data_IF_282566479183
#
_entry.id   IF_282566479183
#
_cell.length_a   1.000
_cell.length_b   1.000
_cell.length_c   1.000
_cell.angle_alpha   90.00
_cell.angle_beta   90.00
_cell.angle_gamma   90.00
#
_symmetry.space_group_name_H-M   'P 1'
#
loop_
_entity.id
_entity.type
_entity.pdbx_description
1 polymer ?
#
# COMPACT_ATOMS: atom_id res chain seq x y z
N UNK A 1 6.57 3.33 36.14
CA UNK A 1 7.27 2.44 35.06
C UNK A 1 7.80 1.29 34.99
N UNK A 2 7.70 0.45 34.02
CA UNK A 2 8.43 -1.06 34.21
C UNK A 2 10.20 -0.53 33.16
N UNK A 3 10.73 -1.83 34.95
CA UNK A 3 12.32 -1.53 33.89
C UNK A 3 12.26 -2.91 32.57
N UNK A 4 12.86 -2.61 31.39
CA UNK A 4 12.55 -2.99 30.04
C UNK A 4 14.46 -3.20 29.58
N UNK A 5 14.40 -4.52 29.43
CA UNK A 5 15.81 -4.85 28.65
C UNK A 5 15.14 -5.33 27.24
N UNK A 6 15.93 -4.50 26.43
CA UNK A 6 15.75 -4.97 24.91
C UNK A 6 17.30 -5.66 24.37
N UNK A 7 17.06 -6.68 23.51
CA UNK A 7 18.40 -7.49 23.37
C UNK A 7 18.56 -7.07 21.79
N UNK A 8 19.37 -6.57 20.90
CA UNK A 8 19.48 -7.00 19.84
C UNK A 8 20.76 -7.86 18.93
N UNK A 9 20.24 -8.78 18.00
CA UNK A 9 21.53 -9.32 17.30
C UNK A 9 22.83 -8.93 17.08
N UNK A 10 22.31 -7.86 16.30
CA UNK A 10 23.05 -7.33 15.32
C UNK A 10 23.75 -5.75 15.64
N UNK A 11 25.21 -5.78 15.05
CA UNK A 11 25.30 -4.19 15.61
C UNK A 11 24.62 -2.87 16.08
N UNK A 12 23.20 -2.99 14.85
CA UNK A 12 22.28 -1.77 14.34
C UNK A 12 21.00 -2.74 14.60
N UNK A 13 20.30 -1.79 14.76
CA UNK A 13 18.93 -1.67 15.33
C UNK A 13 18.23 -1.63 14.50
N UNK A 14 16.82 -2.10 14.19
CA UNK A 14 15.52 -2.05 13.45
C UNK A 14 15.23 -2.98 12.77
N UNK A 15 15.79 -4.09 12.77
CA UNK A 15 15.32 -5.30 11.84
C UNK A 15 15.33 -5.40 10.44
N UNK A 16 14.23 -5.51 9.67
CA UNK A 16 13.98 -5.23 8.48
C UNK A 16 13.66 -3.69 7.77
N UNK A 17 13.81 -2.81 9.10
CA UNK A 17 13.58 -1.18 8.63
C UNK A 17 15.04 -0.81 8.89
N UNK A 18 16.02 -1.44 9.17
CA UNK A 18 17.12 -1.03 10.04
C UNK A 18 17.83 -0.37 8.37
N UNK A 19 18.91 0.04 8.59
CA UNK A 19 20.33 1.15 8.12
C UNK A 19 21.19 1.28 8.71
N UNK A 20 22.03 0.93 7.91
CA UNK A 20 23.74 1.44 8.50
C UNK A 20 24.54 2.29 7.16
N UNK A 21 25.14 3.00 7.89
CA UNK A 21 26.54 3.99 6.94
C UNK A 21 27.10 3.15 6.52
N UNK A 22 27.84 2.86 5.33
CA UNK A 22 29.21 2.25 4.50
C UNK A 22 30.48 2.91 5.24
N UNK A 23 31.26 2.01 4.61
CA UNK A 23 32.90 3.05 4.96
C UNK A 23 32.88 4.06 3.80
N UNK A 24 32.15 4.43 2.99
CA UNK A 24 32.64 5.42 2.70
C UNK A 24 31.45 6.35 2.48
N UNK A 25 30.99 6.00 3.88
CA UNK A 25 29.80 7.36 3.94
C UNK A 25 28.32 7.09 3.54
N UNK A 26 27.95 6.09 2.80
CA UNK A 26 26.22 5.79 1.98
C UNK A 26 25.61 5.45 3.01
N UNK A 27 24.51 5.81 2.63
CA UNK A 27 23.37 5.11 3.67
C UNK A 27 22.81 3.73 3.01
N UNK A 28 22.61 2.79 3.80
CA UNK A 28 22.60 1.27 3.03
C UNK A 28 21.14 1.12 3.94
N UNK A 29 20.04 1.00 3.21
CA UNK A 29 18.88 0.74 4.10
C UNK A 29 18.58 -0.98 3.59
N UNK A 30 17.75 -1.65 4.53
CA UNK A 30 17.38 -3.11 4.40
C UNK A 30 16.43 -3.57 3.26
N UNK A 31 15.83 -2.21 2.95
CA UNK A 31 14.39 -2.02 1.96
C UNK A 31 13.79 -0.81 1.94
N UNK A 32 13.41 -0.25 1.05
CA UNK A 32 12.34 0.70 0.59
C UNK A 32 11.46 0.89 1.45
N UNK A 33 10.94 1.64 2.24
CA UNK A 33 9.92 2.19 2.78
C UNK A 33 9.40 3.21 2.83
N UNK A 34 7.84 2.72 3.15
CA UNK A 34 6.73 3.46 2.33
C UNK A 34 6.07 3.57 3.82
N UNK A 35 5.06 4.76 4.14
CA UNK A 35 4.33 4.64 5.32
C UNK A 35 3.46 5.07 4.81
N UNK A 36 2.08 4.46 4.78
CA UNK A 36 0.85 4.55 4.41
C UNK A 36 -0.24 5.56 5.46
N UNK A 37 -1.03 5.96 4.97
CA UNK A 37 -1.99 7.20 5.94
C UNK A 37 -2.97 5.91 6.47
N UNK A 38 -3.17 4.95 6.27
CA UNK A 38 -3.51 3.47 7.18
C UNK A 38 -2.80 3.13 8.73
N UNK A 39 -1.82 3.45 8.61
CA UNK A 39 -1.14 3.09 9.61
C UNK A 39 -1.41 3.84 11.34
N UNK A 40 -2.93 3.80 11.67
CA UNK A 40 -3.15 4.29 12.62
C UNK A 40 -2.32 4.65 13.67
N UNK A 41 -1.62 2.88 14.61
CA UNK A 41 -1.51 2.18 15.64
C UNK A 41 0.50 3.16 15.06
N UNK A 42 1.12 2.93 13.98
CA UNK A 42 2.26 2.95 13.87
C UNK A 42 2.37 5.15 14.40
N UNK A 43 1.75 5.96 13.24
CA UNK A 43 1.68 7.33 13.66
C UNK A 43 1.38 7.77 14.73
N UNK A 44 0.32 6.77 15.64
CA UNK A 44 0.09 6.97 16.76
C UNK A 44 1.63 6.38 17.78
N UNK A 45 2.52 5.62 17.40
CA UNK A 45 3.50 5.68 18.36
C UNK A 45 4.62 6.60 17.93
N UNK A 46 4.93 7.10 16.63
CA UNK A 46 5.62 8.14 15.86
C UNK A 46 5.51 9.17 16.75
N UNK A 47 4.13 9.47 16.49
CA UNK A 47 3.84 11.53 17.51
C UNK A 47 4.04 11.19 19.11
N UNK A 48 3.83 9.79 19.92
CA UNK A 48 4.54 9.93 21.03
C UNK A 48 5.90 10.19 21.23
N UNK A 49 7.04 9.87 20.39
CA UNK A 49 8.22 9.27 20.42
C UNK A 49 9.15 10.88 19.68
N UNK A 50 7.82 11.70 18.85
CA UNK A 50 8.66 13.02 18.57
C UNK A 50 8.47 12.62 16.85
N UNK A 51 8.77 11.32 16.00
CA UNK A 51 9.64 11.04 15.15
C UNK A 51 8.29 11.24 13.77
N UNK A 52 7.39 11.65 14.11
CA UNK A 52 6.20 11.83 13.19
C UNK A 52 7.08 13.16 12.24
N UNK A 53 7.44 14.04 12.49
CA UNK A 53 7.79 15.15 12.29
C UNK A 53 8.98 14.59 10.97
N UNK A 54 9.58 13.78 11.28
CA UNK A 54 10.85 12.78 9.86
C UNK A 54 10.07 12.69 9.03
N UNK A 55 8.65 12.29 8.68
CA UNK A 55 8.10 12.04 7.96
C UNK A 55 7.89 12.78 6.55
N UNK A 56 7.58 12.70 5.54
CA UNK A 56 7.88 13.85 4.10
C UNK A 56 6.62 13.01 3.53
N UNK A 57 5.54 13.70 3.51
CA UNK A 57 4.37 13.49 2.49
C UNK A 57 4.75 13.78 1.38
N UNK A 58 3.99 12.65 0.28
CA UNK A 58 4.53 13.33 -1.31
C UNK A 58 2.84 13.53 -1.85
N UNK A 59 2.75 13.42 -2.89
CA UNK A 59 1.77 13.79 -3.70
C UNK A 59 0.75 12.67 -3.62
N UNK A 60 -0.47 12.61 -3.58
CA UNK A 60 -1.63 11.68 -3.34
C UNK A 60 -1.59 11.11 -5.19
N UNK A 61 -0.95 10.23 -5.64
CA UNK A 61 -0.57 9.95 -6.95
C UNK A 61 -0.08 8.96 -6.62
N UNK A 62 -0.41 7.56 -7.48
CA UNK A 62 0.67 6.30 -7.80
C UNK A 62 0.80 6.36 -9.09
N UNK A 63 2.38 5.88 -9.43
CA UNK A 63 2.89 6.37 -10.85
C UNK A 63 3.14 4.81 -11.24
N UNK A 64 3.14 4.59 -12.15
CA UNK A 64 3.57 3.74 -13.02
C UNK A 64 4.16 3.63 -14.29
N UNK A 65 5.46 2.81 -14.35
CA UNK A 65 6.23 3.14 -15.28
C UNK A 65 6.33 1.84 -16.48
N UNK A 66 5.63 2.11 -17.56
CA UNK A 66 5.23 0.99 -18.45
C UNK A 66 6.49 1.05 -19.66
N UNK A 67 7.18 0.20 -20.56
CA UNK A 67 7.74 0.13 -21.54
C UNK A 67 7.86 0.80 -22.17
N UNK A 68 8.99 1.66 -22.51
CA UNK A 68 9.49 2.96 -23.27
C UNK A 68 9.31 4.01 -22.41
N UNK A 69 9.18 3.91 -21.48
CA UNK A 69 9.17 5.24 -20.47
C UNK A 69 7.77 5.61 -20.15
N UNK A 70 6.72 5.37 -20.71
CA UNK A 70 5.47 5.92 -20.18
C UNK A 70 5.28 5.56 -19.28
N UNK A 71 4.68 6.69 -18.44
CA UNK A 71 4.12 7.14 -17.76
C UNK A 71 2.60 7.05 -17.49
N UNK A 72 2.08 5.81 -16.47
CA UNK A 72 1.05 5.60 -16.20
C UNK A 72 0.51 6.06 -14.84
N UNK A 73 -0.68 6.79 -14.29
CA UNK A 73 -1.07 7.33 -13.08
C UNK A 73 -2.49 6.93 -12.65
N UNK A 74 -2.72 6.79 -11.65
CA UNK A 74 -3.68 6.95 -10.50
C UNK A 74 -3.34 8.49 -9.28
N UNK A 75 -4.35 9.14 -9.71
CA UNK A 75 -4.30 10.31 -9.37
C UNK A 75 -5.40 10.74 -8.41
N UNK A 76 -5.44 10.55 -7.07
CA UNK A 76 -6.17 10.93 -6.03
C UNK A 76 -5.93 12.09 -5.39
N UNK A 77 -6.03 13.32 -5.95
CA UNK A 77 -5.49 14.33 -5.58
C UNK A 77 -7.50 15.51 -6.14
N UNK A 78 -7.98 14.51 -6.19
CA UNK A 78 -9.58 15.19 -6.69
C UNK A 78 -10.24 15.48 -5.07
N UNK A 79 -10.95 16.95 -5.45
CA UNK A 79 -11.35 17.53 -3.79
C UNK A 79 -12.64 16.69 -2.61
N UNK A 80 -12.84 15.86 -3.74
CA UNK A 80 -14.13 15.13 -2.84
C UNK A 80 -13.31 13.78 -2.24
N UNK A 81 -13.40 13.56 -0.93
CA UNK A 81 -12.76 12.41 0.02
C UNK A 81 -12.95 11.12 -0.57
N UNK A 82 -12.77 10.22 0.45
CA UNK A 82 -12.91 8.72 -0.25
C UNK A 82 -14.37 8.51 -0.24
N UNK A 83 -14.88 7.54 -0.81
CA UNK A 83 -14.89 7.21 -2.05
C UNK A 83 -14.25 7.61 -3.42
N UNK A 84 -15.05 9.29 -3.31
CA UNK A 84 -14.98 9.67 -4.90
C UNK A 84 -13.72 9.54 -5.51
N UNK A 85 -12.49 10.55 -4.77
CA UNK A 85 -11.31 10.72 -4.96
C UNK A 85 -10.81 9.59 -5.99
N UNK A 86 -11.09 7.52 -5.20
CA UNK A 86 -10.46 7.09 -5.64
C UNK A 86 -11.64 6.51 -7.01
N UNK A 87 -12.70 6.66 -7.23
CA UNK A 87 -13.35 6.23 -8.44
C UNK A 87 -12.79 7.46 -9.58
N UNK A 88 -12.73 8.30 -9.01
CA UNK A 88 -12.01 9.66 -10.24
C UNK A 88 -10.71 8.69 -10.65
N UNK A 89 -9.67 8.52 -9.77
CA UNK A 89 -9.16 8.16 -10.19
C UNK A 89 -8.54 7.15 -11.00
N UNK A 90 -9.26 5.79 -10.98
CA UNK A 90 -10.03 5.10 -11.51
C UNK A 90 -10.71 4.99 -13.06
N UNK A 91 -11.18 6.52 -13.02
CA UNK A 91 -12.11 6.84 -14.16
C UNK A 91 -11.04 7.43 -15.30
N UNK A 92 -10.47 8.08 -14.39
CA UNK A 92 -9.08 8.94 -15.08
C UNK A 92 -7.71 8.28 -15.66
N UNK A 93 -7.92 7.47 -15.41
CA UNK A 93 -6.50 6.52 -15.24
C UNK A 93 -5.97 6.36 -16.58
N UNK A 94 -4.62 6.50 -17.12
CA UNK A 94 -4.05 6.30 -18.49
C UNK A 94 -3.29 4.64 -18.38
N UNK A 95 -3.56 4.10 -17.49
CA UNK A 95 -2.77 2.64 -16.54
C UNK A 95 -3.53 1.57 -17.69
N UNK A 96 -4.51 1.96 -17.73
CA UNK A 96 -5.86 0.75 -18.35
C UNK A 96 -6.50 1.29 -19.58
N UNK A 97 -6.90 0.24 -20.49
CA UNK A 97 -7.30 0.52 -21.65
C UNK A 97 -9.56 0.66 -20.87
N UNK A 98 -10.23 1.40 -21.59
CA UNK A 98 -11.57 1.53 -21.43
C UNK A 98 -12.24 0.56 -20.73
N UNK A 99 -11.52 -0.71 -21.89
CA UNK A 99 -12.66 -1.80 -21.94
C UNK A 99 -12.26 -2.90 -20.12
N UNK A 100 -10.51 -2.65 -19.85
CA UNK A 100 -10.10 -3.28 -18.94
C UNK A 100 -10.54 -2.41 -17.43
N UNK A 101 -10.70 -1.04 -17.79
CA UNK A 101 -11.09 0.00 -16.67
C UNK A 101 -12.68 -0.83 -16.31
N UNK A 102 -13.62 -0.57 -17.18
CA UNK A 102 -14.98 -1.65 -16.51
C UNK A 102 -15.05 -2.40 -16.29
N UNK A 103 -14.15 -3.56 -16.78
CA UNK A 103 -13.91 -5.04 -15.83
C UNK A 103 -13.41 -4.76 -14.56
N UNK A 104 -12.52 -3.59 -14.57
CA UNK A 104 -12.08 -3.49 -12.95
C UNK A 104 -13.12 -3.42 -12.07
N UNK A 105 -13.72 -2.12 -12.57
CA UNK A 105 -14.86 -1.46 -11.88
C UNK A 105 -15.87 -2.82 -11.44
N UNK A 106 -15.95 -3.33 -12.33
CA UNK A 106 -16.87 -4.53 -12.10
C UNK A 106 -16.54 -5.29 -11.07
N UNK A 107 -15.06 -5.69 -11.34
CA UNK A 107 -15.09 -6.95 -10.17
C UNK A 107 -14.70 -6.00 -8.83
N UNK A 108 -14.46 -4.71 -8.72
CA UNK A 108 -14.27 -3.96 -7.49
C UNK A 108 -15.47 -3.70 -6.95
N UNK A 109 -16.43 -3.28 -7.46
CA UNK A 109 -17.80 -3.01 -7.29
C UNK A 109 -18.23 -4.66 -6.53
N UNK A 110 -18.47 -5.98 -6.94
CA UNK A 110 -18.43 -6.90 -6.01
C UNK A 110 -17.74 -7.21 -5.30
N UNK A 111 -17.01 -6.95 -4.73
CA UNK A 111 -15.96 -7.41 -3.98
C UNK A 111 -16.53 -6.79 -2.32
N UNK A 112 -15.97 -7.72 -1.56
CA UNK A 112 -16.36 -7.08 -0.07
C UNK A 112 -15.92 -5.47 0.25
N UNK A 113 -14.92 -5.14 -0.55
CA UNK A 113 -14.81 -3.43 -0.59
C UNK A 113 -15.78 -2.28 -0.32
N UNK A 114 -17.43 -3.00 -1.33
CA UNK A 114 -17.97 -1.89 -1.03
C UNK A 114 -18.98 -2.55 0.22
N UNK A 115 -18.86 -3.43 0.72
CA UNK A 115 -19.60 -3.55 2.13
C UNK A 115 -18.60 -2.99 3.20
N UNK A 116 -17.34 -2.74 3.14
CA UNK A 116 -16.40 -2.05 4.00
C UNK A 116 -16.69 -0.79 4.16
N UNK A 117 -17.98 0.12 2.98
CA UNK A 117 -17.90 1.23 3.06
C UNK A 117 -18.89 1.42 4.53
N UNK A 118 -19.90 0.48 4.92
CA UNK A 118 -20.83 0.25 5.51
C UNK A 118 -20.95 -0.43 6.68
N UNK A 119 -20.08 -1.72 6.35
CA UNK A 119 -19.81 -2.13 7.77
C UNK A 119 -18.70 -3.03 7.14
N UNK A 120 -17.20 -2.02 7.89
CA UNK A 120 -15.72 -2.31 7.73
C UNK A 120 -15.60 -3.73 8.76
N UNK A 121 -16.47 -4.11 9.45
CA UNK A 121 -15.93 -5.48 10.52
C UNK A 121 -16.26 -6.49 9.60
N UNK A 122 -17.48 -6.72 9.12
CA UNK A 122 -17.92 -7.23 8.04
C UNK A 122 -17.44 -8.04 6.53
N UNK A 123 -17.02 -6.68 6.11
CA UNK A 123 -16.24 -6.67 5.28
C UNK A 123 -14.93 -7.91 5.26
N UNK A 124 -14.36 -7.02 6.37
CA UNK A 124 -13.03 -7.87 6.98
C UNK A 124 -12.96 -9.46 7.29
N UNK A 125 -14.29 -9.72 7.74
CA UNK A 125 -15.04 -11.17 7.81
C UNK A 125 -14.94 -11.84 6.44
N UNK A 126 -15.45 -11.03 5.80
CA UNK A 126 -15.65 -11.88 4.61
C UNK A 126 -14.22 -11.71 3.78
N UNK A 127 -13.60 -10.82 3.48
CA UNK A 127 -11.89 -10.83 3.25
C UNK A 127 -11.48 -12.01 3.49
N UNK A 128 -11.34 -12.01 5.09
CA UNK A 128 -10.41 -13.48 5.50
C UNK A 128 -10.92 -14.79 5.17
N UNK A 129 -11.92 -15.23 4.78
CA UNK A 129 -12.68 -16.45 4.17
C UNK A 129 -11.59 -16.61 2.92
N UNK A 130 -11.48 -15.20 2.32
CA UNK A 130 -10.37 -15.72 1.33
C UNK A 130 -8.85 -15.86 0.94
N UNK A 131 -8.89 -16.45 2.18
CA UNK A 131 -7.14 -16.13 2.50
C UNK A 131 -6.44 -17.65 1.06
N UNK A 132 -7.31 -19.01 1.16
CA UNK A 132 -6.91 -19.93 0.85
C UNK A 132 -7.23 -19.89 -1.49
N UNK A 133 -7.87 -18.11 -1.35
CA UNK A 133 -7.81 -18.24 -2.99
C UNK A 133 -6.60 -17.38 -3.89
N UNK A 134 -6.53 -17.46 -4.56
CA UNK A 134 -5.51 -16.44 -5.37
C UNK A 134 -6.07 -15.02 -5.68
N UNK A 135 -5.34 -14.08 -5.53
CA UNK A 135 -5.75 -12.65 -6.28
C UNK A 135 -6.54 -12.78 -7.77
N UNK A 136 -5.93 -13.56 -8.71
CA UNK A 136 -6.18 -13.61 -9.68
C UNK A 136 -7.47 -14.73 -9.83
N UNK A 137 -7.89 -16.22 -9.27
CA UNK A 137 -8.72 -16.76 -9.04
C UNK A 137 -10.08 -15.88 -8.98
N UNK A 138 -9.96 -14.94 -7.66
CA UNK A 138 -11.00 -14.36 -7.45
C UNK A 138 -11.35 -13.26 -8.03
N UNK A 139 -10.29 -12.51 -8.73
CA UNK A 139 -10.46 -10.95 -9.83
C UNK A 139 -11.09 -11.72 -10.86
N UNK A 140 -10.29 -12.45 -11.45
CA UNK A 140 -11.38 -12.86 -12.87
C UNK A 140 -12.74 -13.70 -12.72
N UNK A 141 -12.97 -14.11 -11.44
CA UNK A 141 -14.46 -14.81 -11.43
C UNK A 141 -15.57 -13.87 -10.89
N UNK A 142 -15.10 -12.59 -10.74
CA UNK A 142 -15.94 -11.51 -10.68
C UNK A 142 -16.16 -10.49 -12.07
N UNK A 143 -14.98 -11.20 -12.86
CA UNK A 143 -14.99 -10.74 -14.07
C UNK A 143 -14.04 -9.63 -14.82
N UNK A 144 -13.13 -9.71 -13.53
CA UNK A 144 -11.88 -9.22 -14.28
C UNK A 144 -11.09 -9.60 -14.99
N UNK A 145 -10.10 -8.43 -15.60
CA UNK A 145 -9.14 -9.44 -16.74
C UNK A 145 -7.63 -9.50 -16.46
N UNK A 146 -7.25 -10.36 -17.42
CA UNK A 146 -5.47 -10.70 -17.04
C UNK A 146 -4.86 -9.58 -17.44
N UNK A 147 -5.64 -8.35 -18.39
CA UNK A 147 -4.66 -7.66 -18.38
C UNK A 147 -5.13 -6.36 -17.78
N UNK A 148 -5.78 -6.40 -16.73
CA UNK A 148 -5.65 -5.63 -15.38
C UNK A 148 -4.61 -6.06 -14.25
N UNK A 149 -4.35 -7.48 -14.39
CA UNK A 149 -3.77 -8.33 -13.66
C UNK A 149 -2.25 -7.43 -13.70
N UNK A 150 -1.78 -7.77 -14.73
CA UNK A 150 -0.39 -7.80 -15.22
C UNK A 150 -0.08 -6.16 -15.07
N UNK A 151 -1.03 -5.13 -15.83
CA UNK A 151 -0.86 -3.54 -15.98
C UNK A 151 -0.59 -2.76 -14.80
N UNK A 152 -1.62 -3.32 -13.66
CA UNK A 152 -2.06 -2.67 -12.49
C UNK A 152 -1.86 -3.43 -11.46
N UNK A 153 -2.61 -4.79 -10.97
CA UNK A 153 -2.10 -5.51 -9.96
C UNK A 153 -0.73 -6.18 -9.37
N UNK A 154 -0.31 -7.01 -10.90
CA UNK A 154 0.99 -7.28 -10.20
C UNK A 154 2.32 -6.34 -9.80
N UNK A 155 2.24 -5.08 -10.42
CA UNK A 155 3.16 -3.96 -9.64
C UNK A 155 2.29 -3.64 -8.36
N UNK A 156 1.25 -3.72 -8.09
CA UNK A 156 1.20 -3.36 -6.36
C UNK A 156 1.18 -4.68 -5.42
N UNK A 157 0.89 -5.99 -6.14
CA UNK A 157 1.54 -6.79 -5.20
C UNK A 157 2.70 -7.04 -5.02
N UNK A 158 3.33 -6.93 -6.10
CA UNK A 158 5.19 -7.04 -5.91
C UNK A 158 5.21 -5.68 -4.54
N UNK A 159 5.07 -4.19 -4.79
CA UNK A 159 4.93 -3.36 -3.80
C UNK A 159 4.58 -3.92 -2.21
N UNK A 160 3.43 -5.27 -2.23
CA UNK A 160 3.27 -5.24 -0.89
C UNK A 160 3.82 -6.45 -0.21
N UNK A 161 3.99 -7.70 -1.15
CA UNK A 161 4.25 -9.24 -0.55
C UNK A 161 5.56 -9.86 -1.84
N UNK A 162 6.27 -9.12 -2.16
CA UNK A 162 7.43 -9.04 -3.18
C UNK A 162 6.87 -10.54 -4.07
N UNK A 163 5.71 -10.39 -4.64
CA UNK A 163 5.25 -11.38 -5.16
C UNK A 163 4.34 -11.26 -5.97
N UNK A 164 4.34 -12.09 -7.42
CA UNK A 164 3.18 -11.51 -8.37
C UNK A 164 1.70 -12.28 -7.65
N UNK A 165 0.85 -11.60 -8.92
CA UNK A 165 -0.93 -11.73 -8.00
C UNK A 165 -0.84 -13.24 -8.32
N UNK A 166 -0.29 -14.05 -8.83
CA UNK A 166 -0.29 -15.65 -9.19
C UNK A 166 -0.32 -16.20 -8.12
N UNK A 167 0.37 -16.11 -6.88
CA UNK A 167 1.69 -16.54 -5.60
C UNK A 167 0.82 -15.72 -4.75
N UNK A 168 -0.53 -14.67 -4.84
CA UNK A 168 -0.67 -14.01 -4.06
C UNK A 168 -2.23 -14.25 -3.36
N UNK A 169 -2.56 -14.32 -2.12
CA UNK A 169 -3.85 -14.41 -1.87
C UNK A 169 -4.65 -13.34 -2.00
N UNK A 170 -6.11 -13.65 -2.33
CA UNK A 170 -7.17 -12.35 -2.51
C UNK A 170 -7.44 -11.37 -1.03
N UNK A 171 -7.19 -12.40 -0.35
CA UNK A 171 -7.06 -11.46 1.04
C UNK A 171 -6.47 -10.54 1.72
N UNK A 172 -4.92 -11.05 1.13
CA UNK A 172 -4.25 -9.82 1.12
C UNK A 172 -4.07 -8.69 0.49
N UNK A 173 -4.28 -8.35 -1.08
CA UNK A 173 -4.88 -7.69 -2.12
C UNK A 173 -5.90 -6.24 -1.26
N UNK A 174 -6.95 -7.42 -1.21
CA UNK A 174 -8.13 -6.85 -0.93
C UNK A 174 -8.70 -6.46 0.45
N UNK A 175 -7.45 -6.30 1.62
CA UNK A 175 -6.85 -6.21 2.53
C UNK A 175 -6.81 -4.64 2.78
N UNK A 176 -5.72 -4.35 1.61
CA UNK A 176 -5.52 -3.18 1.31
C UNK A 176 -6.25 -2.48 0.42
N UNK A 177 -7.33 -3.06 -0.50
CA UNK A 177 -8.49 -1.95 -0.61
C UNK A 177 -9.17 -1.66 -0.16
N UNK A 178 -9.79 -2.53 0.82
CA UNK A 178 -10.68 -2.01 1.99
C UNK A 178 -10.11 -0.59 2.78
N UNK A 179 -8.85 -0.48 2.89
CA UNK A 179 -8.21 0.47 4.13
C UNK A 179 -8.11 1.11 2.79
N UNK A 180 -8.04 1.43 1.78
CA UNK A 180 -8.04 2.69 0.69
C UNK A 180 -9.30 3.18 0.59
N UNK A 181 -10.29 2.35 0.48
CA UNK A 181 -11.72 2.53 -0.04
C UNK A 181 -12.24 3.42 1.89
N UNK A 182 -11.86 2.83 2.75
CA UNK A 182 -12.77 3.55 3.90
C UNK A 182 -11.77 4.86 4.49
N UNK A 183 -10.79 5.52 4.08
CA UNK A 183 -10.40 6.83 4.62
C UNK A 183 -9.87 7.63 3.38
N UNK A 184 -10.00 8.53 3.30
CA UNK A 184 -9.09 9.97 2.24
C UNK A 184 -8.06 9.60 2.16
N UNK A 185 -7.13 9.88 3.32
CA UNK A 185 -6.16 9.73 3.58
C UNK A 185 -5.28 8.42 3.26
N UNK A 186 -5.96 7.47 3.13
CA UNK A 186 -5.19 6.19 3.34
C UNK A 186 -4.27 5.54 2.54
N UNK A 187 -4.11 6.07 1.42
CA UNK A 187 -3.46 5.67 0.03
C UNK A 187 -2.47 6.84 0.11
N UNK A 188 -2.28 7.78 0.97
CA UNK A 188 -1.33 8.81 1.07
C UNK A 188 0.18 8.16 1.38
N UNK A 189 0.92 8.34 0.49
CA UNK A 189 2.75 7.75 0.71
C UNK A 189 3.20 9.31 1.48
N UNK A 190 3.83 8.58 2.47
CA UNK A 190 5.07 9.68 3.13
C UNK A 190 6.10 8.67 2.85
N UNK A 191 7.15 8.90 3.09
CA UNK A 191 8.29 8.48 3.31
C UNK A 191 9.80 9.23 4.25
N UNK A 192 10.45 8.34 5.01
CA UNK A 192 11.51 8.95 5.56
C UNK A 192 12.11 10.24 4.72
N UNK A 193 12.40 11.45 5.82
CA UNK A 193 13.54 12.51 5.06
C UNK A 193 15.07 11.80 4.61
N UNK A 194 15.40 10.92 5.57
CA UNK A 194 16.75 10.33 5.15
C UNK A 194 16.21 8.63 5.82
N UNK A 195 17.77 8.15 6.07
CA UNK A 195 18.10 6.66 6.51
C UNK A 195 16.87 6.27 7.71
N UNK A 196 16.52 4.92 7.76
CA UNK A 196 16.00 5.22 9.55
C UNK A 196 17.05 4.81 10.66
N UNK A 197 18.11 4.55 10.21
CA UNK A 197 19.23 5.14 11.71
C UNK A 197 18.81 6.03 12.03
N UNK A 198 18.89 7.29 11.37
CA UNK A 198 19.38 8.44 12.00
C UNK A 198 17.69 9.33 12.18
N UNK A 199 17.03 8.83 11.20
CA UNK A 199 15.38 9.45 11.44
C UNK A 199 14.15 8.35 12.04
N UNK A 200 14.93 7.33 12.30
CA UNK A 200 13.70 6.59 12.88
C UNK A 200 14.15 5.43 14.33
N UNK A 201 15.21 5.52 13.90
CA UNK A 201 15.75 4.47 15.35
C UNK A 201 16.69 4.86 16.00
N UNK A 202 18.12 6.07 15.53
CA UNK A 202 18.49 6.75 16.27
C UNK A 202 18.44 7.50 17.53
N UNK A 203 19.27 7.86 18.33
CA UNK A 203 18.87 8.52 19.84
C UNK A 203 18.21 10.12 18.79
#
# INVERSE_FOLDING_TARGET
GHEVDIYESRPFIGGKVGSFVDKRGNHIEMGLHVFFGCYNNLFRLMKKVGANENLLVKDHTHTFINKGGQVGELDFRFPLGAPLHGISAFLSTNQLKTYDKARNAVALALSPVVRALIDPDGAMKDIRNLDNISFPDWFLSKGGTRMSIQRMWDPVAYALGFVDCDNISARCMLTIFSLFATKTEASLLRMLKGSPDVYLSGP
#
